data_IF_468548660218
#
_entry.id   IF_468548660218
#
_cell.length_a   1.000
_cell.length_b   1.000
_cell.length_c   1.000
_cell.angle_alpha   90.00
_cell.angle_beta   90.00
_cell.angle_gamma   90.00
#
_symmetry.space_group_name_H-M   'P 1'
#
loop_
_entity.id
_entity.type
_entity.pdbx_description
1 polymer ?
#
# COMPACT_ATOMS: atom_id res chain seq x y z
N UNK A 1 71.56 15.87 -43.61
CA UNK A 1 70.65 16.12 -42.40
C UNK A 1 69.46 15.07 -42.39
N UNK A 2 69.43 13.75 -41.83
CA UNK A 2 68.56 13.03 -42.65
C UNK A 2 67.10 13.21 -41.90
N UNK A 3 66.31 13.11 -42.74
CA UNK A 3 64.89 13.52 -41.95
C UNK A 3 64.37 12.18 -42.03
N UNK A 4 64.67 11.16 -41.64
CA UNK A 4 64.35 9.88 -41.34
C UNK A 4 63.81 9.66 -40.24
N UNK A 5 64.58 10.55 -39.19
CA UNK A 5 64.40 10.01 -37.80
C UNK A 5 63.30 10.88 -36.49
N UNK A 6 62.71 11.61 -37.29
CA UNK A 6 61.74 12.30 -36.47
C UNK A 6 60.07 11.98 -36.36
N UNK A 7 60.04 10.62 -36.80
CA UNK A 7 58.92 10.14 -36.83
C UNK A 7 58.45 9.22 -36.05
N UNK A 8 59.35 8.84 -34.83
CA UNK A 8 59.01 7.62 -34.39
C UNK A 8 58.98 7.71 -32.91
N UNK A 9 57.73 8.87 -31.95
CA UNK A 9 57.57 9.10 -30.77
C UNK A 9 56.39 9.82 -30.51
N UNK A 10 54.86 9.11 -31.30
CA UNK A 10 53.63 9.63 -30.84
C UNK A 10 53.03 8.47 -30.28
N UNK A 11 53.25 8.55 -29.05
CA UNK A 11 52.48 7.71 -28.45
C UNK A 11 51.62 7.95 -28.27
N UNK A 12 50.32 7.51 -28.54
CA UNK A 12 48.81 7.74 -28.37
C UNK A 12 48.34 7.40 -26.45
N UNK A 13 48.87 7.87 -25.96
CA UNK A 13 47.73 7.65 -24.60
C UNK A 13 46.65 7.54 -24.93
N UNK A 14 45.69 6.05 -24.71
CA UNK A 14 44.90 6.07 -24.95
C UNK A 14 44.22 5.87 -23.42
N UNK A 15 43.79 7.11 -22.75
CA UNK A 15 43.25 7.75 -21.16
C UNK A 15 42.15 6.48 -21.13
N UNK A 16 41.71 5.56 -21.28
CA UNK A 16 40.78 4.81 -20.72
C UNK A 16 39.96 5.07 -19.29
N UNK A 17 39.05 5.99 -19.69
CA UNK A 17 38.12 6.32 -18.89
C UNK A 17 37.30 5.35 -18.06
N UNK A 18 37.52 4.49 -17.82
CA UNK A 18 36.45 3.70 -16.51
C UNK A 18 35.46 4.50 -15.86
N UNK A 19 34.68 4.44 -16.89
CA UNK A 19 33.05 5.27 -15.92
C UNK A 19 32.58 3.64 -15.07
N UNK A 20 33.41 4.03 -14.21
CA UNK A 20 32.78 3.97 -12.79
C UNK A 20 30.98 3.95 -12.58
N UNK A 21 30.13 3.10 -12.91
CA UNK A 21 28.99 3.29 -12.29
C UNK A 21 29.08 2.97 -11.18
N UNK A 22 29.03 3.45 -10.38
CA UNK A 22 28.49 3.34 -8.91
C UNK A 22 26.90 3.17 -8.85
N UNK A 23 26.39 2.16 -9.18
CA UNK A 23 25.14 1.70 -8.99
C UNK A 23 24.73 1.98 -6.96
N UNK A 24 24.47 2.66 -6.77
CA UNK A 24 24.07 2.92 -5.31
C UNK A 24 23.31 2.11 -4.90
N UNK A 25 23.31 1.10 -4.24
CA UNK A 25 22.09 0.33 -3.49
C UNK A 25 21.57 1.44 -2.38
N UNK A 26 20.61 1.58 -3.07
CA UNK A 26 19.48 2.62 -1.92
C UNK A 26 19.70 2.03 -1.32
N UNK A 27 20.00 1.75 0.23
CA UNK A 27 19.27 0.98 1.45
C UNK A 27 18.29 1.74 1.26
N UNK A 28 17.47 0.88 1.50
CA UNK A 28 15.68 0.96 2.69
C UNK A 28 16.00 1.41 3.17
N UNK A 29 14.94 2.84 3.59
CA UNK A 29 15.27 3.59 4.83
C UNK A 29 14.18 2.73 5.72
N UNK A 30 14.25 2.94 7.06
CA UNK A 30 13.43 2.63 7.94
C UNK A 30 12.04 3.52 7.46
N UNK A 31 10.58 3.24 7.65
CA UNK A 31 9.10 3.89 8.05
C UNK A 31 10.00 4.79 9.17
N UNK A 32 9.13 5.90 9.53
CA UNK A 32 9.63 6.63 10.35
C UNK A 32 8.28 7.04 11.22
N UNK A 33 7.72 6.75 12.05
CA UNK A 33 6.74 7.02 12.53
C UNK A 33 6.71 8.14 14.17
N UNK A 34 5.69 8.82 14.28
CA UNK A 34 5.99 9.44 15.33
C UNK A 34 4.54 9.60 15.83
N UNK A 35 4.54 9.05 17.01
CA UNK A 35 3.09 8.73 18.00
C UNK A 35 2.05 9.73 17.74
N UNK A 36 0.62 9.73 17.86
CA UNK A 36 0.18 10.95 18.00
C UNK A 36 -1.61 10.11 18.19
N UNK A 37 -1.72 10.33 19.69
CA UNK A 37 -3.89 9.99 20.30
C UNK A 37 -4.14 11.03 19.46
N UNK A 38 -4.30 12.23 19.38
CA UNK A 38 -5.32 12.58 19.26
C UNK A 38 -6.37 12.30 17.98
N UNK A 39 -7.08 12.05 18.31
CA UNK A 39 -8.16 11.45 16.72
C UNK A 39 -8.51 12.86 15.87
N UNK A 40 -8.85 13.79 16.13
CA UNK A 40 -8.66 15.45 15.87
C UNK A 40 -7.72 15.24 14.48
N UNK A 41 -6.54 14.87 14.57
CA UNK A 41 -4.97 15.37 14.02
C UNK A 41 -5.51 14.42 13.11
N UNK A 42 -5.49 13.07 13.99
CA UNK A 42 -5.10 11.64 12.77
C UNK A 42 -6.42 11.81 11.82
N UNK A 43 -7.89 12.09 12.19
CA UNK A 43 -8.84 11.93 11.23
C UNK A 43 -8.36 13.09 10.01
N UNK A 44 -7.48 14.38 10.20
CA UNK A 44 -7.56 15.33 9.54
C UNK A 44 -6.27 15.14 8.73
N UNK A 45 -5.66 14.08 8.63
CA UNK A 45 -3.88 13.77 8.14
C UNK A 45 -4.68 12.90 7.26
N UNK A 46 -5.55 12.09 7.00
CA UNK A 46 -6.15 11.11 6.07
C UNK A 46 -7.17 11.95 4.71
N UNK A 47 -7.72 13.34 5.57
CA UNK A 47 -8.48 13.71 4.60
C UNK A 47 -7.84 14.27 3.58
N UNK A 48 -8.50 14.09 2.29
CA UNK A 48 -8.60 14.56 0.56
C UNK A 48 -9.64 15.29 0.65
N UNK A 49 -10.11 15.38 -0.81
CA UNK A 49 -10.77 16.77 -1.31
C UNK A 49 -12.57 16.41 -1.30
N UNK A 50 -13.61 16.94 -1.35
CA UNK A 50 -14.45 17.07 -0.96
C UNK A 50 -15.48 16.20 0.02
N UNK A 51 -14.63 16.32 1.00
CA UNK A 51 -14.87 15.39 2.50
C UNK A 51 -14.74 17.14 3.36
N UNK A 52 -15.98 16.93 4.89
CA UNK A 52 -15.46 17.83 5.71
C UNK A 52 -15.75 17.09 6.96
N UNK A 53 -15.26 17.12 7.93
CA UNK A 53 -15.21 16.41 9.08
C UNK A 53 -16.38 17.75 9.66
N UNK A 54 -17.55 16.49 10.72
CA UNK A 54 -17.95 17.13 11.67
C UNK A 54 -17.89 17.51 12.53
N UNK A 55 -17.69 19.13 13.15
CA UNK A 55 -17.42 19.58 14.23
C UNK A 55 -17.66 19.00 16.05
N UNK A 56 -16.86 18.16 16.38
CA UNK A 56 -17.16 17.50 17.31
C UNK A 56 -17.82 15.86 17.42
N UNK A 57 -17.75 15.75 16.42
CA UNK A 57 -17.80 14.07 15.76
C UNK A 57 -16.81 12.75 15.74
N UNK A 58 -15.57 13.45 16.39
CA UNK A 58 -14.37 12.17 16.11
C UNK A 58 -14.07 12.11 17.91
N UNK A 59 -14.06 10.57 17.77
CA UNK A 59 -14.47 9.78 18.49
C UNK A 59 -12.66 8.99 18.38
N UNK A 60 -11.77 8.94 19.33
CA UNK A 60 -10.97 8.01 18.93
C UNK A 60 -10.45 6.73 20.42
N UNK A 61 -10.69 5.48 20.42
CA UNK A 61 -10.52 4.87 21.45
C UNK A 61 -9.09 3.83 20.71
N UNK A 62 -8.33 4.22 21.29
CA UNK A 62 -6.70 3.22 21.66
C UNK A 62 -5.69 3.50 22.15
N UNK A 63 -4.95 2.46 22.75
CA UNK A 63 -3.89 3.04 23.85
C UNK A 63 -2.63 3.77 23.42
N UNK A 64 -2.06 4.50 24.66
CA UNK A 64 -1.51 5.72 24.46
C UNK A 64 0.07 5.09 23.45
N UNK A 65 0.04 5.72 22.90
CA UNK A 65 0.87 5.51 21.53
C UNK A 65 0.87 4.60 20.63
N UNK A 66 -0.69 3.48 20.65
CA UNK A 66 -0.68 2.77 19.64
C UNK A 66 -1.32 3.37 17.99
N UNK A 67 -1.44 4.80 18.08
CA UNK A 67 -1.21 5.13 16.89
C UNK A 67 -0.19 6.36 16.75
N UNK A 68 -0.06 6.84 15.22
CA UNK A 68 0.50 8.03 14.68
C UNK A 68 0.99 8.25 13.68
N UNK A 69 1.36 9.08 12.85
CA UNK A 69 2.07 9.69 11.70
C UNK A 69 2.77 8.73 11.32
N UNK A 70 3.03 8.16 10.14
CA UNK A 70 4.27 8.07 9.64
C UNK A 70 4.56 8.77 8.46
N UNK A 71 6.11 8.29 7.82
CA UNK A 71 6.77 9.02 6.85
C UNK A 71 7.64 7.74 5.89
N UNK A 72 8.33 7.83 5.00
CA UNK A 72 9.44 7.02 4.61
C UNK A 72 8.69 5.81 3.75
N UNK A 73 7.29 5.60 3.61
CA UNK A 73 6.49 4.22 3.63
C UNK A 73 7.08 3.69 2.30
N UNK A 74 7.01 4.51 0.89
CA UNK A 74 7.93 4.00 -0.14
C UNK A 74 9.58 3.57 0.09
N UNK A 75 9.91 4.67 0.68
CA UNK A 75 11.13 4.22 0.87
C UNK A 75 11.62 2.82 2.15
N UNK A 76 10.33 2.40 2.75
CA UNK A 76 10.55 1.36 3.31
C UNK A 76 9.89 -0.22 2.78
N UNK A 77 9.69 0.28 1.51
CA UNK A 77 8.76 -0.84 0.44
C UNK A 77 7.16 -0.81 0.85
N UNK A 78 6.38 -0.16 1.66
CA UNK A 78 5.08 -0.50 2.00
C UNK A 78 3.86 -0.06 0.59
N UNK A 79 4.78 0.54 -0.40
CA UNK A 79 4.13 1.45 -1.20
C UNK A 79 2.92 2.89 -1.34
N UNK A 80 2.94 3.20 -0.20
CA UNK A 80 2.42 4.63 0.53
C UNK A 80 3.58 5.13 1.40
N UNK A 81 3.60 6.45 1.06
CA UNK A 81 4.23 7.44 1.43
C UNK A 81 4.73 7.52 3.14
N UNK A 82 3.30 8.32 2.99
CA UNK A 82 2.79 9.37 4.23
C UNK A 82 1.51 8.95 4.92
N UNK A 83 0.94 9.37 5.95
CA UNK A 83 -0.24 8.93 6.34
C UNK A 83 -0.46 8.60 8.15
N UNK A 84 -1.44 7.89 8.54
CA UNK A 84 -1.41 7.58 9.70
C UNK A 84 -1.40 5.77 9.92
N UNK A 85 -1.10 5.58 11.20
CA UNK A 85 -0.70 4.35 11.57
C UNK A 85 -1.68 4.17 12.87
N UNK A 86 -2.52 3.00 12.44
CA UNK A 86 -3.37 2.22 13.83
C UNK A 86 -2.66 0.78 14.03
N UNK A 87 -2.42 0.54 15.44
CA UNK A 87 -1.72 -0.65 15.43
C UNK A 87 -2.38 -1.14 16.88
N UNK A 88 -2.75 -2.55 17.29
CA UNK A 88 -3.33 -3.17 18.28
C UNK A 88 -2.11 -3.30 19.45
N UNK A 89 -0.66 -3.40 18.93
CA UNK A 89 0.23 -2.93 19.66
C UNK A 89 0.44 -1.22 19.76
N UNK A 90 1.85 -1.16 20.05
CA UNK A 90 2.71 0.10 19.84
C UNK A 90 3.14 0.18 18.31
N UNK A 91 2.67 1.83 18.14
CA UNK A 91 3.08 2.26 16.56
C UNK A 91 4.24 2.07 16.23
N UNK A 92 5.29 2.59 17.52
CA UNK A 92 6.63 2.40 16.91
C UNK A 92 7.27 0.82 16.50
N UNK A 93 6.65 -0.12 17.01
CA UNK A 93 6.65 -1.38 16.47
C UNK A 93 6.84 -1.75 15.59
N UNK A 94 5.84 -1.09 14.33
CA UNK A 94 6.72 -0.83 13.15
C UNK A 94 7.51 -0.29 12.37
N UNK A 95 8.52 -0.15 13.33
CA UNK A 95 9.74 0.33 12.65
C UNK A 95 10.60 -0.64 12.53
N UNK A 96 11.22 -0.77 11.14
CA UNK A 96 12.39 -2.26 10.69
C UNK A 96 13.50 -1.64 11.28
N UNK A 97 14.56 -2.64 10.99
CA UNK A 97 14.57 -3.91 10.34
C UNK A 97 13.66 -5.06 10.75
N UNK A 98 12.88 -5.88 10.06
CA UNK A 98 12.74 -7.01 10.76
C UNK A 98 13.68 -7.75 11.76
N UNK A 99 14.18 -7.52 12.59
CA UNK A 99 15.24 -8.69 13.08
C UNK A 99 14.34 -9.10 14.39
N UNK A 100 13.31 -9.23 14.67
CA UNK A 100 12.88 -9.85 16.28
C UNK A 100 11.66 -10.55 15.93
N UNK A 101 11.53 -11.79 15.96
CA UNK A 101 10.38 -12.46 15.38
C UNK A 101 9.00 -12.54 15.89
N UNK A 102 8.65 -11.55 17.31
CA UNK A 102 7.74 -11.24 17.71
C UNK A 102 7.93 -10.18 18.53
N UNK A 103 7.06 -9.32 17.91
CA UNK A 103 7.21 -7.94 18.48
C UNK A 103 5.47 -7.79 18.36
N UNK A 104 5.84 -7.17 20.12
CA UNK A 104 4.21 -7.40 20.78
C UNK A 104 3.97 -6.45 21.92
N UNK A 105 3.03 -6.14 22.15
CA UNK A 105 2.48 -5.38 22.81
C UNK A 105 1.18 -5.52 23.60
N UNK A 106 0.85 -6.31 24.55
CA UNK A 106 -0.45 -5.97 25.24
C UNK A 106 -0.59 -4.81 25.69
N UNK A 107 -2.01 -4.10 25.59
CA UNK A 107 -2.72 -3.02 25.62
C UNK A 107 -3.92 -3.37 26.63
N UNK A 108 -4.52 -4.09 26.71
CA UNK A 108 -5.14 -4.69 27.31
C UNK A 108 -6.81 -3.74 27.20
N UNK A 109 -6.97 -3.61 26.17
CA UNK A 109 -7.85 -2.63 25.34
C UNK A 109 -8.85 -4.02 24.96
N UNK A 110 -10.70 -3.54 25.43
CA UNK A 110 -11.77 -4.51 24.62
C UNK A 110 -11.25 -4.45 23.60
N UNK A 111 -12.06 -5.73 22.46
CA UNK A 111 -12.32 -5.89 21.45
C UNK A 111 -13.34 -5.17 20.82
N UNK A 112 -13.54 -4.94 19.34
CA UNK A 112 -15.12 -4.45 18.73
C UNK A 112 -15.62 -5.30 18.27
N UNK A 113 -17.16 -5.13 18.32
CA UNK A 113 -17.99 -5.92 17.94
C UNK A 113 -17.84 -6.46 16.12
N UNK A 114 -17.93 -5.19 15.47
CA UNK A 114 -17.92 -4.98 14.14
C UNK A 114 -16.70 -5.88 13.44
N UNK A 115 -15.82 -5.66 14.15
CA UNK A 115 -14.78 -6.77 13.46
C UNK A 115 -15.08 -7.65 13.93
N UNK A 116 -15.39 -7.99 15.30
CA UNK A 116 -15.76 -9.58 15.77
C UNK A 116 -16.97 -10.37 14.90
N UNK A 117 -17.24 -9.48 14.16
CA UNK A 117 -18.44 -10.01 12.88
C UNK A 117 -17.88 -10.29 11.71
N UNK A 118 -16.56 -9.86 11.23
CA UNK A 118 -15.88 -9.85 10.05
C UNK A 118 -15.51 -11.33 10.06
N UNK A 119 -14.82 -11.83 11.09
CA UNK A 119 -13.98 -12.98 11.93
C UNK A 119 -15.25 -13.86 12.64
N UNK A 120 -16.09 -14.64 12.34
CA UNK A 120 -16.68 -15.30 13.06
C UNK A 120 -16.41 -16.19 14.14
N UNK A 121 -16.47 -16.58 15.16
CA UNK A 121 -16.45 -17.55 16.29
C UNK A 121 -14.96 -17.12 16.83
N UNK A 122 -13.99 -15.59 16.20
CA UNK A 122 -12.94 -15.55 17.06
C UNK A 122 -13.15 -13.97 17.70
N UNK A 123 -13.31 -14.10 19.15
CA UNK A 123 -13.17 -12.91 19.92
C UNK A 123 -11.82 -11.62 19.28
N UNK A 124 -12.40 -10.30 19.33
CA UNK A 124 -11.52 -9.62 19.48
C UNK A 124 -10.86 -8.88 20.71
N UNK A 125 -9.59 -8.15 20.80
CA UNK A 125 -8.97 -7.72 21.69
C UNK A 125 -8.26 -6.39 20.90
N UNK A 126 -7.61 -5.88 22.25
CA UNK A 126 -6.90 -4.71 21.84
C UNK A 126 -7.01 -3.80 20.70
N UNK A 127 -8.44 -3.15 20.45
CA UNK A 127 -9.11 -2.70 19.22
C UNK A 127 -8.72 -1.19 19.46
N UNK A 128 -8.69 -0.53 18.61
CA UNK A 128 -7.50 0.37 18.13
C UNK A 128 -9.00 1.10 16.99
N UNK A 129 -9.61 2.16 17.08
CA UNK A 129 -10.90 2.80 16.53
C UNK A 129 -10.41 4.13 16.45
N UNK A 130 -11.00 5.04 15.24
CA UNK A 130 -10.48 5.80 15.02
C UNK A 130 -12.39 6.39 14.14
N UNK A 131 -13.30 6.97 14.46
CA UNK A 131 -14.60 7.14 14.28
C UNK A 131 -15.02 8.63 14.60
N UNK A 132 -15.57 8.89 12.99
CA UNK A 132 -15.83 10.42 13.22
C UNK A 132 -17.44 10.68 11.39
N UNK A 133 -18.18 11.48 12.08
CA UNK A 133 -18.83 11.72 11.00
C UNK A 133 -18.34 13.00 10.01
N UNK A 134 -18.31 12.65 8.84
CA UNK A 134 -18.25 13.58 7.60
C UNK A 134 -19.70 14.06 7.00
N UNK A 135 -19.21 15.20 5.91
CA UNK A 135 -20.17 15.73 5.21
C UNK A 135 -19.44 15.77 3.67
N UNK A 136 -19.97 15.25 2.75
CA UNK A 136 -19.94 15.33 1.15
C UNK A 136 -21.26 15.87 0.17
N UNK A 137 -20.82 16.26 -0.78
CA UNK A 137 -21.44 16.63 -1.44
C UNK A 137 -22.36 15.34 -2.55
N UNK A 138 -21.74 14.09 -1.96
CA UNK A 138 -22.03 13.10 -2.64
C UNK A 138 -20.93 12.41 -3.83
N UNK A 139 -21.59 10.98 -4.29
CA UNK A 139 -20.76 10.32 -5.59
C UNK A 139 -19.80 9.25 -4.55
N UNK A 140 -18.50 9.27 -5.32
CA UNK A 140 -17.58 7.68 -4.28
C UNK A 140 -16.78 8.34 -3.64
N UNK A 141 -16.65 7.48 -2.83
CA UNK A 141 -15.62 7.74 -1.66
C UNK A 141 -14.60 6.70 -1.79
N UNK A 142 -13.19 7.19 -1.68
CA UNK A 142 -12.06 5.93 -1.73
C UNK A 142 -10.67 6.90 -0.69
N UNK A 143 -9.82 5.31 -0.61
CA UNK A 143 -8.96 6.01 0.52
C UNK A 143 -8.06 4.25 0.49
N UNK A 144 -6.95 4.63 0.18
CA UNK A 144 -5.47 3.53 0.32
C UNK A 144 -5.61 3.19 1.55
N UNK A 145 -5.20 1.90 1.59
CA UNK A 145 -4.35 1.69 2.93
C UNK A 145 -3.07 0.26 2.79
N UNK A 146 -2.86 -0.04 3.48
CA UNK A 146 -2.24 -1.25 3.85
C UNK A 146 -1.77 -1.94 4.86
N UNK A 147 -2.07 -3.10 5.05
CA UNK A 147 -2.56 -4.17 6.68
C UNK A 147 -1.25 -4.98 6.87
N UNK A 148 -1.15 -4.67 8.17
CA UNK A 148 0.81 -5.34 8.12
C UNK A 148 0.57 -6.06 9.47
N UNK A 149 1.19 -7.12 9.65
CA UNK A 149 1.18 -8.56 10.91
C UNK A 149 2.04 -9.11 11.16
N UNK A 150 2.64 -9.11 12.69
CA UNK A 150 3.20 -10.00 13.20
C UNK A 150 3.01 -11.76 12.94
N UNK A 151 1.82 -11.86 13.18
CA UNK A 151 1.19 -13.25 13.15
C UNK A 151 1.47 -14.26 11.50
N UNK A 152 2.27 -13.21 10.36
CA UNK A 152 2.27 -14.26 9.41
C UNK A 152 4.02 -14.55 9.64
N UNK A 153 4.03 -15.66 9.14
CA UNK A 153 3.63 -17.08 8.84
C UNK A 153 3.36 -17.40 9.17
N UNK A 154 3.44 -18.14 10.36
CA UNK A 154 3.55 -19.18 11.69
C UNK A 154 2.18 -19.34 11.76
N UNK A 155 1.21 -18.11 12.08
CA UNK A 155 0.08 -18.04 12.36
C UNK A 155 -1.33 -18.21 11.52
N UNK A 156 -0.80 -18.58 10.16
CA UNK A 156 -2.20 -18.25 8.91
C UNK A 156 -2.52 -19.50 9.17
N UNK A 157 -4.31 -19.75 8.58
CA UNK A 157 -5.05 -20.98 8.86
C UNK A 157 -5.12 -21.40 10.35
N UNK A 158 -4.57 -20.21 11.55
CA UNK A 158 -5.26 -20.72 12.99
C UNK A 158 -6.09 -19.68 13.07
N UNK A 159 -6.33 -19.88 14.60
CA UNK A 159 -7.63 -19.37 15.53
C UNK A 159 -6.93 -17.21 15.79
N UNK A 160 -5.70 -17.43 15.57
CA UNK A 160 -4.98 -16.01 15.65
C UNK A 160 -5.29 -15.24 14.19
N UNK A 161 -6.37 -14.30 14.52
CA UNK A 161 -6.72 -14.21 12.96
C UNK A 161 -7.36 -12.44 13.62
N UNK A 162 -5.96 -11.50 13.43
CA UNK A 162 -6.10 -10.14 13.34
C UNK A 162 -7.04 -9.59 12.12
N UNK A 163 -7.71 -8.70 12.46
CA UNK A 163 -8.72 -7.99 11.22
C UNK A 163 -8.57 -6.61 11.40
N UNK A 164 -8.68 -5.86 10.00
CA UNK A 164 -9.20 -4.65 9.97
C UNK A 164 -10.16 -4.39 9.08
N UNK A 165 -11.24 -3.03 9.81
CA UNK A 165 -12.67 -3.58 8.98
C UNK A 165 -12.38 -1.58 8.72
N UNK A 166 -13.08 -0.80 7.64
CA UNK A 166 -13.45 0.41 7.42
C UNK A 166 -14.94 0.00 7.32
N UNK A 167 -15.83 0.87 8.11
CA UNK A 167 -17.12 0.73 7.94
C UNK A 167 -17.61 2.62 7.71
N UNK A 168 -18.28 2.19 6.58
CA UNK A 168 -19.17 3.28 6.31
C UNK A 168 -20.55 3.01 6.21
N UNK A 169 -21.24 3.94 7.59
CA UNK A 169 -22.53 3.76 7.56
C UNK A 169 -23.16 2.43 8.11
N UNK A 170 -21.88 1.87 9.17
CA UNK A 170 -22.09 0.35 9.38
C UNK A 170 -21.65 -0.60 8.59
N UNK A 171 -21.14 -0.66 6.79
CA UNK A 171 -20.87 -1.03 6.11
C UNK A 171 -19.64 -1.64 5.99
N UNK A 172 -18.75 -2.40 6.36
CA UNK A 172 -17.55 -2.64 6.29
C UNK A 172 -17.17 -2.30 4.31
N UNK A 173 -16.26 -1.86 3.81
CA UNK A 173 -15.62 -1.16 2.74
C UNK A 173 -14.45 -1.42 2.83
N UNK A 174 -13.40 -1.80 3.32
CA UNK A 174 -12.11 -2.33 3.63
C UNK A 174 -12.38 -4.13 2.81
N UNK A 175 -12.57 -4.13 1.64
CA UNK A 175 -12.33 -5.30 1.04
C UNK A 175 -11.02 -6.07 0.28
N UNK A 176 -10.95 -7.40 0.01
CA UNK A 176 -10.15 -7.35 -0.69
C UNK A 176 -10.44 -6.82 -2.52
N UNK A 177 -9.66 -6.74 -2.84
CA UNK A 177 -9.87 -6.08 -4.56
C UNK A 177 -10.73 -7.03 -4.68
N UNK A 178 -11.85 -6.55 -5.86
CA UNK A 178 -12.81 -7.33 -6.79
C UNK A 178 -13.66 -8.73 -5.92
N UNK A 179 -13.71 -8.75 -4.70
CA UNK A 179 -14.79 -9.53 -3.61
C UNK A 179 -15.62 -8.69 -2.56
N UNK A 180 -15.85 -9.63 -1.96
CA UNK A 180 -16.71 -9.29 -0.67
C UNK A 180 -16.13 -9.94 0.65
N UNK A 181 -14.87 -10.46 0.56
CA UNK A 181 -14.28 -10.79 1.57
C UNK A 181 -13.40 -9.72 2.35
N UNK A 182 -13.86 -9.91 3.96
CA UNK A 182 -12.93 -9.01 4.50
C UNK A 182 -11.23 -8.74 4.43
N UNK A 183 -10.24 -7.86 4.94
CA UNK A 183 -8.67 -7.95 5.28
C UNK A 183 -8.53 -8.55 6.78
N UNK A 184 -8.00 -9.87 6.73
CA UNK A 184 -7.67 -10.65 8.03
C UNK A 184 -6.27 -11.59 7.39
N UNK A 185 -5.44 -11.83 9.08
CA UNK A 185 -4.36 -12.89 8.27
C UNK A 185 -4.85 -13.81 7.45
N UNK A 186 -6.04 -14.72 7.92
CA UNK A 186 -6.52 -15.74 7.16
C UNK A 186 -7.38 -15.47 5.59
N UNK A 187 -7.04 -14.27 5.31
CA UNK A 187 -7.96 -14.06 4.16
C UNK A 187 -6.73 -13.61 3.07
N UNK A 188 -5.36 -12.72 3.66
CA UNK A 188 -4.65 -12.37 2.42
C UNK A 188 -3.02 -12.89 3.38
N UNK A 189 -2.75 -13.31 2.48
CA UNK A 189 -1.66 -14.57 3.22
C UNK A 189 -0.95 -15.53 2.27
N UNK A 190 0.63 -15.79 2.19
CA UNK A 190 1.76 -16.24 1.29
C UNK A 190 1.42 -18.05 1.78
N UNK A 191 0.47 -18.85 2.71
CA UNK A 191 0.11 -20.12 3.46
C UNK A 191 1.31 -19.99 4.33
N UNK A 192 0.88 -21.76 5.44
CA UNK A 192 1.61 -21.90 6.12
C UNK A 192 1.80 -23.24 6.19
N UNK A 193 3.11 -24.01 5.38
CA UNK A 193 4.63 -23.05 5.17
C UNK A 193 4.37 -22.17 4.42
N UNK A 194 4.84 -21.06 3.98
CA UNK A 194 4.94 -19.83 3.28
C UNK A 194 5.02 -21.02 1.95
N UNK A 195 4.54 -20.26 0.64
CA UNK A 195 4.23 -20.65 -0.73
C UNK A 195 3.21 -22.02 -0.58
N UNK A 196 2.32 -22.46 -0.07
CA UNK A 196 1.19 -23.33 0.66
C UNK A 196 0.14 -23.30 0.88
N UNK A 197 -0.94 -23.34 0.16
CA UNK A 197 -2.35 -23.25 0.12
C UNK A 197 -2.60 -21.72 0.81
N UNK A 198 -1.77 -20.54 0.10
CA UNK A 198 -2.36 -19.20 0.65
C UNK A 198 -3.34 -19.02 0.54
N UNK A 199 -4.15 -17.99 0.42
CA UNK A 199 -5.41 -17.02 0.88
C UNK A 199 -4.67 -16.22 0.02
N UNK A 200 -4.94 -15.41 -1.12
CA UNK A 200 -5.57 -14.09 -2.31
C UNK A 200 -3.90 -13.94 -1.84
N UNK A 201 -2.76 -14.96 -2.29
CA UNK A 201 -1.28 -14.85 -1.69
C UNK A 201 -0.39 -13.72 -3.12
N UNK A 202 -1.36 -13.76 -4.43
CA UNK A 202 -1.17 -12.43 -5.23
C UNK A 202 -1.25 -10.99 -4.49
N UNK A 203 -1.90 -10.72 -3.21
CA UNK A 203 -1.75 -9.52 -2.66
C UNK A 203 -0.93 -9.49 -1.69
N UNK A 204 -0.03 -10.13 -1.15
CA UNK A 204 0.74 -10.80 -0.09
C UNK A 204 1.90 -10.18 0.32
N UNK A 205 2.77 -9.59 0.32
CA UNK A 205 4.05 -9.37 0.82
C UNK A 205 4.53 -10.23 1.60
N UNK A 206 6.00 -10.77 2.15
CA UNK A 206 6.22 -11.72 2.89
C UNK A 206 7.85 -11.06 3.14
N UNK A 207 7.64 -10.75 4.40
CA UNK A 207 8.98 -9.79 4.86
C UNK A 207 9.68 -10.71 6.14
N UNK A 208 9.59 -11.99 5.50
CA UNK A 208 10.88 -13.11 5.92
C UNK A 208 12.48 -12.96 5.62
N UNK A 209 13.23 -13.16 6.03
CA UNK A 209 14.19 -11.91 5.52
C UNK A 209 14.44 -11.15 5.71
N UNK A 210 13.97 -10.32 5.80
CA UNK A 210 14.26 -8.39 6.02
C UNK A 210 14.41 -7.71 4.28
N UNK A 211 13.37 -8.21 3.95
CA UNK A 211 13.47 -7.63 2.45
C UNK A 211 12.68 -5.72 2.19
N UNK A 212 11.95 -6.12 3.30
CA UNK A 212 11.44 -4.29 3.35
C UNK A 212 11.40 -3.93 4.73
N UNK A 213 12.04 -2.44 4.79
CA UNK A 213 12.28 -1.93 6.06
C UNK A 213 11.02 -1.63 7.13
N UNK A 214 10.20 -2.50 7.39
CA UNK A 214 9.38 -2.38 8.91
C UNK A 214 9.77 -3.52 9.23
N UNK A 215 8.78 -3.75 10.43
CA UNK A 215 9.30 -4.57 11.76
C UNK A 215 8.49 -6.36 11.29
N UNK A 216 7.13 -5.67 10.66
CA UNK A 216 6.39 -6.81 10.19
C UNK A 216 6.58 -8.50 9.74
N UNK A 217 5.94 -9.25 9.97
CA UNK A 217 6.33 -10.26 9.31
C UNK A 217 6.13 -10.47 7.67
N UNK A 218 4.70 -9.71 7.69
CA UNK A 218 4.37 -9.42 6.02
C UNK A 218 2.96 -8.29 6.05
N UNK A 219 2.82 -8.18 5.07
CA UNK A 219 1.83 -6.99 5.06
C UNK A 219 0.57 -7.23 3.34
N UNK A 220 -0.30 -6.75 2.84
CA UNK A 220 -0.56 -6.77 1.75
C UNK A 220 -0.50 -5.76 0.90
N UNK A 221 -0.63 -5.99 -0.30
CA UNK A 221 -0.51 -4.68 -1.01
C UNK A 221 -1.01 -3.38 -1.00
N UNK A 222 -0.72 -2.19 -1.53
CA UNK A 222 -1.66 -1.27 -1.19
C UNK A 222 -3.08 -1.40 -1.86
N UNK A 223 -4.17 -1.52 -1.15
CA UNK A 223 -5.67 -1.74 -1.21
C UNK A 223 -6.54 -0.26 -1.08
N UNK A 224 -7.10 -0.16 -1.51
CA UNK A 224 -8.05 0.97 -1.89
C UNK A 224 -9.51 0.41 -1.32
N UNK A 225 -9.79 1.42 -0.16
CA UNK A 225 -11.33 1.03 0.43
C UNK A 225 -12.22 2.04 -0.47
N UNK A 226 -13.36 1.84 -1.20
CA UNK A 226 -14.25 2.29 -2.12
C UNK A 226 -15.58 2.04 -1.68
N UNK A 227 -16.59 2.97 -1.75
CA UNK A 227 -18.11 2.94 -2.27
C UNK A 227 -18.60 4.18 -3.24
N UNK A 228 -19.66 3.68 -3.47
CA UNK A 228 -20.47 4.03 -4.85
C UNK A 228 -21.27 4.80 -4.93
N UNK A 229 -21.68 5.89 -5.28
CA UNK A 229 -22.94 6.58 -5.26
C UNK A 229 -23.66 6.84 -3.86
N UNK A 230 -22.40 7.44 -2.84
CA UNK A 230 -23.20 7.89 -1.80
C UNK A 230 -23.81 9.42 -2.26
N UNK A 231 -24.97 9.38 -1.45
CA UNK A 231 -26.12 10.70 -1.26
C UNK A 231 -25.25 11.81 -0.78
N UNK A 232 -25.87 12.72 -1.21
CA UNK A 232 -25.16 14.04 -0.62
C UNK A 232 -25.71 14.38 1.06
N UNK A 233 -25.08 14.41 1.89
CA UNK A 233 -25.25 14.52 3.40
C UNK A 233 -24.11 14.80 4.22
N UNK A 234 -24.08 13.96 5.50
CA UNK A 234 -24.09 13.62 6.71
C UNK A 234 -23.90 11.94 6.51
N UNK A 235 -22.66 11.35 6.50
CA UNK A 235 -22.02 10.04 6.55
C UNK A 235 -21.39 9.83 7.93
N UNK A 236 -21.78 8.40 8.69
CA UNK A 236 -20.36 7.87 9.77
C UNK A 236 -19.06 6.84 9.04
N UNK A 237 -18.19 7.22 9.33
CA UNK A 237 -16.59 6.15 8.87
C UNK A 237 -16.42 6.14 10.37
N UNK A 238 -16.03 4.36 10.36
CA UNK A 238 -15.26 4.12 11.73
C UNK A 238 -13.95 2.91 10.80
N UNK A 239 -12.76 3.79 11.15
CA UNK A 239 -11.89 3.02 10.80
C UNK A 239 -11.26 1.84 11.99
N UNK A 240 -11.09 0.63 12.14
CA UNK A 240 -10.88 -0.19 13.58
C UNK A 240 -10.41 -1.36 12.59
N UNK A 241 -8.53 -1.60 14.32
CA UNK A 241 -8.36 -2.97 13.74
C UNK A 241 -8.00 -3.32 15.51
N UNK A 242 -7.86 -4.80 15.41
CA UNK A 242 -8.15 -4.87 16.68
C UNK A 242 -7.29 -7.07 16.27
N UNK A 243 -6.80 -7.26 17.43
CA UNK A 243 -5.94 -8.41 17.72
C UNK A 243 -7.25 -9.60 17.49
N UNK A 244 -7.21 -11.05 16.78
CA UNK A 244 -7.93 -12.06 16.53
C UNK A 244 -8.06 -13.33 17.33
N UNK A 245 -7.92 -13.63 18.39
CA UNK A 245 -7.81 -14.89 19.45
C UNK A 245 -7.02 -14.77 20.50
N UNK A 246 -6.25 -14.11 20.51
CA UNK A 246 -5.39 -13.39 21.68
C UNK A 246 -5.19 -12.30 21.57
N UNK A 247 -4.44 -11.83 21.96
CA UNK A 247 -3.85 -10.23 22.41
C UNK A 247 -2.04 -9.98 22.21
N UNK A 248 -1.41 -10.87 21.30
CA UNK A 248 0.31 -10.87 20.94
C UNK A 248 0.04 -10.77 19.68
N UNK A 249 1.54 -10.81 19.27
CA UNK A 249 1.91 -10.09 18.28
C UNK A 249 1.15 -9.64 17.15
N UNK A 250 1.43 -8.07 17.56
CA UNK A 250 0.66 -6.61 17.04
C UNK A 250 0.27 -6.79 15.30
N UNK A 251 -0.71 -6.02 14.78
CA UNK A 251 -1.17 -5.93 13.62
C UNK A 251 -1.25 -4.58 13.28
N UNK A 252 -1.24 -3.76 12.36
CA UNK A 252 -1.11 -2.29 12.20
C UNK A 252 -1.88 -2.10 10.93
N UNK A 253 -2.69 -1.32 10.78
CA UNK A 253 -3.06 -0.97 9.47
C UNK A 253 -2.71 1.03 8.97
N UNK A 254 -1.84 1.12 8.15
CA UNK A 254 -1.33 1.94 7.16
C UNK A 254 -2.47 2.61 6.77
N UNK A 255 -2.48 4.25 6.47
CA UNK A 255 -3.51 4.85 5.68
C UNK A 255 -3.36 6.12 4.94
N UNK A 256 -2.97 5.67 4.12
CA UNK A 256 -2.63 7.30 3.50
C UNK A 256 -3.05 8.39 3.27
N UNK A 257 -2.40 9.03 3.48
CA UNK A 257 -2.84 10.87 4.11
C UNK A 257 -3.17 11.11 2.86
N UNK A 258 -3.98 12.43 3.40
CA UNK A 258 -5.31 13.48 1.99
C UNK A 258 -5.78 11.90 1.15
N UNK A 259 -5.84 11.22 1.34
CA UNK A 259 -6.63 10.59 0.07
C UNK A 259 -8.22 9.90 0.53
N UNK A 260 -8.58 9.98 1.68
CA UNK A 260 -9.89 9.72 1.87
C UNK A 260 -10.76 11.34 1.25
N UNK A 261 -11.40 10.65 0.53
CA UNK A 261 -11.71 11.92 -0.90
C UNK A 261 -13.01 11.15 -1.49
N UNK A 262 -13.67 12.19 -1.80
CA UNK A 262 -15.16 12.08 -2.57
C UNK A 262 -15.08 12.78 -3.87
N UNK A 263 -15.40 11.67 -4.66
CA UNK A 263 -15.50 12.54 -6.05
C UNK A 263 -16.98 12.49 -6.53
N UNK A 264 -17.30 13.57 -7.31
CA UNK A 264 -18.95 13.95 -7.86
C UNK A 264 -19.33 13.19 -8.95
N UNK A 265 -17.94 12.72 -9.82
CA UNK A 265 -18.49 12.28 -11.02
C UNK A 265 -19.20 10.78 -11.09
N UNK A 266 -20.71 10.88 -11.30
CA UNK A 266 -21.54 9.92 -11.92
C UNK A 266 -20.54 8.76 -12.65
N UNK A 267 -20.19 7.75 -11.79
CA UNK A 267 -19.83 6.46 -12.41
C UNK A 267 -20.91 6.09 -13.03
N UNK A 268 -20.82 6.01 -14.80
CA UNK A 268 -21.44 5.17 -15.72
C UNK A 268 -20.59 4.42 -16.33
N UNK A 269 -21.23 2.88 -15.65
CA UNK A 269 -20.34 1.98 -16.00
C UNK A 269 -20.84 1.68 -17.71
N UNK A 270 -19.59 1.63 -17.95
CA UNK A 270 -19.61 1.33 -19.15
C UNK A 270 -20.09 -0.51 -20.18
N UNK A 271 -21.33 -0.79 -20.50
CA UNK A 271 -21.24 -2.03 -20.46
C UNK A 271 -20.04 -3.11 -21.76
N UNK A 272 -18.71 -3.78 -20.86
CA UNK A 272 -18.42 -4.96 -21.16
C UNK A 272 -17.08 -4.61 -21.92
N UNK A 273 -16.40 -5.39 -20.70
CA UNK A 273 -14.78 -5.95 -21.54
C UNK A 273 -13.83 -4.92 -21.42
N UNK A 274 -12.92 -3.66 -20.77
CA UNK A 274 -12.04 -3.48 -20.72
C UNK A 274 -11.64 -3.26 -19.64
N UNK A 275 -10.27 -3.61 -18.78
CA UNK A 275 -10.37 -2.40 -17.05
C UNK A 275 -10.34 -0.82 -17.31
N UNK A 276 -11.54 -0.54 -16.47
CA UNK A 276 -11.98 0.79 -16.48
C UNK A 276 -10.46 1.74 -16.53
N UNK A 277 -10.34 2.70 -17.81
CA UNK A 277 -9.37 3.78 -17.40
C UNK A 277 -10.35 5.16 -17.26
N UNK A 278 -9.86 5.84 -15.79
CA UNK A 278 -10.09 6.77 -14.90
C UNK A 278 -9.94 8.23 -16.07
N UNK A 279 -10.40 8.53 -16.54
CA UNK A 279 -10.42 9.82 -17.13
C UNK A 279 -10.75 11.09 -16.01
N UNK A 280 -9.98 11.64 -15.04
CA UNK A 280 -10.27 12.69 -14.01
C UNK A 280 -10.69 14.25 -15.81
N UNK A 281 -11.79 14.75 -15.42
CA UNK A 281 -12.01 15.61 -15.82
C UNK A 281 -11.76 17.08 -14.94
N UNK A 282 -10.40 17.76 -15.25
CA UNK A 282 -10.37 18.78 -14.46
C UNK A 282 -11.20 19.67 -15.38
N UNK A 283 -12.39 20.21 -15.04
CA UNK A 283 -12.62 21.58 -15.23
C UNK A 283 -11.92 23.14 -15.68
N UNK A 284 -11.31 23.04 -16.21
CA UNK A 284 -10.81 24.99 -16.37
C UNK A 284 -11.86 25.63 -17.16
N UNK A 285 -12.21 26.72 -16.51
CA UNK A 285 -13.17 27.67 -17.12
C UNK A 285 -12.47 28.27 -18.31
N UNK A 286 -13.75 28.48 -19.33
CA UNK A 286 -13.63 29.39 -19.85
C UNK A 286 -12.23 30.30 -20.70
N UNK A 287 -11.91 29.73 -21.94
CA UNK A 287 -11.59 31.40 -22.98
C UNK A 287 -12.52 30.74 -24.67
N UNK A 288 -12.45 31.37 -25.12
CA UNK A 288 -13.21 30.99 -26.72
C UNK A 288 -12.59 30.72 -27.56
N UNK A 289 -13.34 30.12 -28.42
CA UNK A 289 -13.47 29.85 -29.15
C UNK A 289 -12.82 30.28 -30.53
N UNK A 290 -11.49 29.26 -31.28
CA UNK A 290 -10.82 29.76 -32.59
C UNK A 290 -11.20 28.30 -33.33
N UNK A 291 -11.87 28.18 -34.32
CA UNK A 291 -12.54 27.03 -35.26
C UNK A 291 -11.22 26.70 -36.25
N UNK A 292 -10.47 25.63 -36.08
CA UNK A 292 -9.44 25.54 -36.88
C UNK A 292 -9.40 23.90 -37.42
N UNK A 293 -9.28 23.76 -38.60
CA UNK A 293 -9.93 22.79 -39.68
C UNK A 293 -9.00 21.72 -39.41
N UNK A 294 -9.78 20.38 -39.71
CA UNK A 294 -9.67 18.97 -40.01
C UNK A 294 -8.18 18.81 -40.75
N UNK A 295 -7.37 18.86 -40.63
CA UNK A 295 -6.30 17.40 -41.11
C UNK A 295 -5.98 16.24 -40.70
N UNK A 296 -6.51 15.89 -41.71
CA UNK A 296 -6.22 13.59 -41.27
C UNK A 296 -4.95 13.42 -42.05
N UNK A 297 -3.91 13.20 -41.18
CA UNK A 297 -2.91 12.20 -41.77
C UNK A 297 -3.02 10.25 -41.89
N UNK A 298 -2.72 10.25 -42.98
CA UNK A 298 -2.68 9.01 -43.65
C UNK A 298 -1.48 8.08 -42.81
N UNK A 299 -1.57 6.26 -42.69
CA UNK A 299 -0.70 5.22 -42.01
C UNK A 299 0.60 5.47 -42.82
N UNK A 300 1.58 6.05 -42.06
CA UNK A 300 3.13 5.67 -42.73
C UNK A 300 3.14 4.21 -42.27
N UNK A 301 3.82 3.11 -42.74
CA UNK A 301 4.12 1.90 -42.99
C UNK A 301 5.37 1.80 -41.60
N UNK A 302 5.60 1.48 -41.15
CA UNK A 302 6.50 1.01 -40.25
C UNK A 302 7.47 -0.32 -40.39
N UNK A 303 8.31 -0.04 -41.12
CA UNK A 303 9.26 -0.89 -41.67
C UNK A 303 10.35 -1.82 -39.88
N UNK A 304 9.96 -2.75 -40.00
CA UNK A 304 10.62 -3.57 -38.60
C UNK A 304 12.22 -3.89 -39.30
N UNK A 305 12.78 -3.68 -38.16
CA UNK A 305 14.42 -4.36 -37.97
C UNK A 305 14.51 -5.17 -37.38
N UNK A 306 14.74 -6.50 -37.99
CA UNK A 306 15.08 -7.17 -36.82
C UNK A 306 16.72 -7.40 -36.73
N UNK A 307 17.10 -7.79 -35.26
CA UNK A 307 18.52 -8.15 -35.36
C UNK A 307 18.10 -9.33 -34.57
N UNK A 308 19.05 -10.43 -35.61
CA UNK A 308 19.44 -11.67 -34.95
C UNK A 308 20.52 -11.36 -34.20
N UNK A 309 20.47 -11.96 -32.84
CA UNK A 309 21.89 -12.74 -32.47
C UNK A 309 22.01 -13.78 -31.46
N UNK A 310 22.68 -14.71 -32.66
CA UNK A 310 22.92 -15.98 -32.05
C UNK A 310 23.47 -16.08 -31.27
N UNK A 311 23.46 -16.76 -29.86
CA UNK A 311 24.62 -17.28 -28.72
C UNK A 311 24.66 -18.39 -28.05
N UNK A 312 24.69 -19.47 -28.49
CA UNK A 312 24.74 -21.08 -28.25
C UNK A 312 25.83 -21.00 -27.03
N UNK A 313 25.94 -21.46 -25.68
CA UNK A 313 26.23 -21.67 -24.95
C UNK A 313 25.80 -22.99 -25.09
N UNK A 314 26.82 -24.47 -25.22
CA UNK A 314 26.05 -25.63 -24.70
C UNK A 314 27.23 -26.02 -23.38
N UNK A 315 26.45 -26.23 -21.97
CA UNK A 315 27.28 -26.82 -21.37
C UNK A 315 27.32 -28.45 -20.83
N UNK A 316 28.08 -29.33 -20.85
CA UNK A 316 27.61 -30.76 -21.08
C UNK A 316 27.39 -31.40 -19.19
N UNK A 317 26.47 -32.25 -19.01
CA UNK A 317 26.22 -32.68 -17.84
C UNK A 317 27.48 -33.93 -17.64
N UNK A 318 27.86 -33.99 -16.30
CA UNK A 318 29.10 -34.96 -16.12
C UNK A 318 28.37 -35.50 -15.07
N UNK A 319 27.96 -37.02 -14.79
CA UNK A 319 27.50 -37.75 -13.95
C UNK A 319 29.28 -38.40 -13.72
N UNK A 320 29.50 -38.53 -11.79
CA UNK A 320 30.04 -39.69 -11.34
C UNK A 320 30.12 -39.95 -10.26
N UNK A 321 29.70 -40.37 -9.65
CA UNK A 321 29.50 -41.95 -8.46
C UNK A 321 29.37 -41.18 -6.96
#
# INVERSE_FOLDING_TARGET
>A
MDMSKLLKKLSVIVAGTSFFSITGTTVAEAISIAPRNNGQDLASEILGSGITIMPGSVNYIGATGASGFFQNGIKSGIGIDEGIILSTGLAKNAVGPNNLSKRSTVNGLSGDPDLGALIPGVSTSDANILEFQFKTAGGNVFFNYVFASEEYNQYVGSAFNDVFGFFLNGKNIALIPNTSTPVAINTVNGGNPFGTNGSNPEFFNNNDGEKFNIAFDGFTDVFTAQAFGLDAGVHNIKLAIADGGDSSLDSAVFIQGKTFSAQTTKYVPEPSADPAVFISENTFSDQPTNKLTKHVPEPSAMIGLLVTSLGSFFFKKVYKV
#
